data_IF_709191121866
#
_entry.id   IF_709191121866
#
_cell.length_a   1.000
_cell.length_b   1.000
_cell.length_c   1.000
_cell.angle_alpha   90.00
_cell.angle_beta   90.00
_cell.angle_gamma   90.00
#
_symmetry.space_group_name_H-M   'P 1'
#
loop_
_entity.id
_entity.type
_entity.pdbx_description
1 polymer ?
#
# COMPACT_ATOMS: atom_id res chain seq x y z
N UNK A 1 -5.96 -10.68 -18.66
CA UNK A 1 -7.00 -10.27 -19.67
C UNK A 1 -8.30 -10.33 -18.34
N UNK A 2 -9.10 -9.39 -18.60
CA UNK A 2 -10.57 -8.99 -17.67
C UNK A 2 -11.43 -8.96 -18.55
N UNK A 3 -12.61 -9.84 -17.70
CA UNK A 3 -13.75 -9.89 -18.62
C UNK A 3 -14.78 -9.03 -17.55
N UNK A 4 -16.22 -8.49 -18.28
CA UNK A 4 -17.07 -7.66 -17.97
C UNK A 4 -18.23 -9.05 -17.29
N UNK A 5 -17.60 -10.01 -18.27
CA UNK A 5 -18.72 -11.14 -17.48
C UNK A 5 -18.15 -12.54 -17.07
N UNK A 6 -18.52 -13.04 -16.09
CA UNK A 6 -18.35 -14.69 -15.77
C UNK A 6 -19.22 -15.33 -15.76
N UNK A 7 -19.42 -16.51 -16.29
CA UNK A 7 -20.31 -17.39 -16.76
C UNK A 7 -19.87 -19.23 -16.05
N UNK A 8 -20.68 -19.50 -15.16
CA UNK A 8 -20.61 -21.19 -15.08
C UNK A 8 -21.36 -22.08 -15.92
N UNK A 9 -20.56 -23.02 -15.98
CA UNK A 9 -21.51 -23.99 -17.06
C UNK A 9 -21.21 -25.18 -16.19
N UNK A 10 -22.22 -26.29 -16.34
CA UNK A 10 -21.74 -27.89 -15.31
C UNK A 10 -21.19 -27.74 -14.05
N UNK A 11 -21.75 -27.32 -13.20
CA UNK A 11 -21.42 -26.78 -12.04
C UNK A 11 -20.17 -26.36 -11.40
N UNK A 12 -19.73 -26.37 -12.40
CA UNK A 12 -17.79 -26.12 -12.40
C UNK A 12 -16.84 -25.64 -13.11
N UNK A 13 -17.44 -25.49 -14.33
CA UNK A 13 -17.09 -24.82 -15.68
C UNK A 13 -16.86 -23.33 -15.51
N UNK A 14 -15.65 -22.59 -15.91
CA UNK A 14 -15.43 -21.08 -15.56
C UNK A 14 -15.31 -20.36 -16.96
N UNK A 15 -16.21 -19.92 -17.09
CA UNK A 15 -16.30 -18.75 -18.88
C UNK A 15 -15.98 -17.35 -18.61
N UNK A 16 -15.58 -16.69 -19.29
CA UNK A 16 -15.42 -15.53 -19.12
C UNK A 16 -15.60 -14.23 -20.69
N UNK A 17 -15.83 -13.28 -20.14
CA UNK A 17 -16.59 -13.06 -21.90
C UNK A 17 -16.35 -11.39 -21.92
N UNK A 18 -16.70 -10.48 -22.35
CA UNK A 18 -16.41 -9.42 -22.77
C UNK A 18 -18.45 -8.74 -23.27
N UNK A 19 -18.66 -9.61 -24.15
CA UNK A 19 -20.29 -9.77 -24.77
C UNK A 19 -21.11 -11.07 -24.52
N UNK A 20 -21.87 -10.99 -24.07
CA UNK A 20 -22.84 -12.10 -24.40
C UNK A 20 -23.45 -12.34 -25.69
N UNK A 21 -22.63 -13.63 -26.28
CA UNK A 21 -23.17 -13.74 -27.66
C UNK A 21 -23.83 -15.51 -27.81
N UNK A 22 -24.30 -15.43 -26.50
CA UNK A 22 -25.10 -16.88 -26.67
C UNK A 22 -26.92 -16.12 -26.35
N UNK A 23 -27.71 -16.34 -27.25
CA UNK A 23 -29.68 -16.68 -26.70
C UNK A 23 -29.48 -16.75 -25.48
N UNK A 24 -30.58 -16.01 -24.87
CA UNK A 24 -31.41 -16.26 -23.71
C UNK A 24 -31.66 -17.81 -23.67
N UNK A 25 -31.54 -18.46 -22.45
CA UNK A 25 -32.63 -19.86 -22.20
C UNK A 25 -32.97 -19.78 -20.74
N UNK A 26 -34.05 -20.52 -20.90
CA UNK A 26 -35.48 -20.58 -19.34
C UNK A 26 -34.03 -20.89 -18.34
N UNK A 27 -34.23 -20.00 -17.15
CA UNK A 27 -33.75 -20.37 -15.81
C UNK A 27 -33.51 -22.19 -15.08
N UNK A 28 -34.87 -22.58 -15.18
CA UNK A 28 -34.99 -24.10 -15.36
C UNK A 28 -33.71 -25.15 -16.07
N UNK A 29 -32.98 -24.05 -17.13
CA UNK A 29 -31.95 -24.90 -18.07
C UNK A 29 -30.84 -25.01 -17.37
N UNK A 30 -30.23 -23.68 -16.08
CA UNK A 30 -29.29 -23.46 -15.01
C UNK A 30 -29.54 -24.46 -13.67
N UNK A 31 -29.92 -25.76 -14.14
CA UNK A 31 -30.49 -26.75 -12.64
C UNK A 31 -29.18 -27.69 -12.31
N UNK A 32 -28.13 -27.23 -12.81
CA UNK A 32 -26.89 -27.64 -12.17
C UNK A 32 -26.27 -27.73 -10.69
N UNK A 33 -26.12 -28.53 -10.12
CA UNK A 33 -25.39 -28.26 -8.30
C UNK A 33 -24.13 -27.44 -8.42
N UNK A 34 -23.92 -26.44 -8.17
CA UNK A 34 -22.05 -25.90 -7.51
C UNK A 34 -21.47 -27.00 -6.82
N UNK A 35 -20.54 -27.56 -7.43
CA UNK A 35 -19.47 -27.85 -7.10
C UNK A 35 -18.98 -27.27 -5.80
N UNK A 36 -18.81 -26.39 -5.89
CA UNK A 36 -18.16 -25.28 -4.69
C UNK A 36 -18.99 -24.95 -3.72
N UNK A 37 -20.61 -24.81 -4.25
CA UNK A 37 -21.30 -24.20 -3.32
C UNK A 37 -22.73 -25.30 -3.20
N UNK A 38 -22.67 -26.49 -2.80
CA UNK A 38 -23.44 -27.56 -3.11
C UNK A 38 -25.22 -27.21 -2.62
N UNK A 39 -25.49 -26.29 -2.03
CA UNK A 39 -26.66 -25.53 -1.60
C UNK A 39 -27.29 -24.53 -2.73
N UNK A 40 -26.61 -24.65 -3.99
CA UNK A 40 -27.07 -23.21 -5.19
C UNK A 40 -26.81 -24.14 -6.56
N UNK A 41 -27.35 -23.88 -7.63
CA UNK A 41 -27.49 -24.02 -9.09
C UNK A 41 -26.70 -23.35 -9.49
N UNK A 42 -25.84 -23.55 -10.53
CA UNK A 42 -24.71 -22.93 -11.50
C UNK A 42 -24.81 -23.41 -12.53
N UNK A 43 -25.10 -22.73 -13.61
CA UNK A 43 -24.86 -23.51 -14.97
C UNK A 43 -25.85 -24.76 -15.69
N UNK A 44 -25.83 -25.39 -16.87
CA UNK A 44 -26.39 -26.59 -16.69
C UNK A 44 -25.98 -26.91 -18.09
N UNK A 45 -26.17 -28.32 -18.31
CA UNK A 45 -25.59 -28.82 -19.67
C UNK A 45 -25.76 -27.95 -21.24
N UNK A 46 -24.71 -27.22 -21.51
CA UNK A 46 -24.68 -26.39 -22.45
C UNK A 46 -25.47 -25.10 -22.50
N UNK A 47 -25.51 -24.40 -21.19
CA UNK A 47 -25.94 -23.38 -20.16
C UNK A 47 -25.68 -22.79 -19.85
N UNK A 48 -25.19 -21.33 -19.74
CA UNK A 48 -24.13 -20.86 -18.41
C UNK A 48 -25.21 -19.76 -17.43
N UNK A 49 -24.79 -19.81 -16.26
CA UNK A 49 -25.27 -19.14 -15.54
C UNK A 49 -24.24 -17.92 -15.31
N UNK A 50 -25.02 -16.61 -15.77
CA UNK A 50 -23.78 -15.54 -16.27
C UNK A 50 -23.88 -14.34 -14.92
N UNK A 51 -23.05 -14.18 -14.56
CA UNK A 51 -22.81 -13.28 -13.56
C UNK A 51 -21.99 -11.47 -14.60
N UNK A 52 -22.34 -10.43 -13.89
CA UNK A 52 -21.79 -9.25 -14.63
C UNK A 52 -20.98 -8.90 -13.05
N UNK A 53 -20.20 -8.14 -13.74
CA UNK A 53 -19.41 -6.88 -12.69
C UNK A 53 -19.56 -5.55 -12.77
N UNK A 54 -20.38 -5.05 -11.88
CA UNK A 54 -21.26 -3.75 -11.70
C UNK A 54 -19.82 -2.80 -10.83
N UNK A 55 -19.26 -1.64 -11.81
CA UNK A 55 -18.74 -1.17 -11.26
C UNK A 55 -19.17 0.07 -10.48
N UNK A 56 -19.76 -0.26 -9.41
CA UNK A 56 -20.30 1.31 -8.69
C UNK A 56 -19.98 2.49 -8.95
N UNK A 57 -20.69 2.98 -9.83
CA UNK A 57 -19.95 4.49 -10.46
C UNK A 57 -20.67 5.60 -9.54
N UNK A 58 -20.84 5.17 -8.31
CA UNK A 58 -21.23 6.57 -7.28
C UNK A 58 -20.42 6.69 -5.66
N UNK A 59 -18.91 5.86 -6.11
CA UNK A 59 -17.94 6.25 -4.72
C UNK A 59 -17.28 7.71 -4.48
N UNK A 60 -17.95 8.88 -5.08
CA UNK A 60 -17.52 10.23 -5.06
C UNK A 60 -18.13 11.36 -3.88
N UNK A 61 -19.00 10.47 -3.36
CA UNK A 61 -19.71 11.20 -2.48
C UNK A 61 -20.17 9.90 -1.52
N UNK A 62 -19.36 10.72 -0.16
CA UNK A 62 -19.76 10.86 1.32
C UNK A 62 -19.02 9.74 1.94
N UNK A 63 -18.00 9.71 2.74
CA UNK A 63 -18.07 9.20 3.79
C UNK A 63 -18.78 9.68 5.41
N UNK A 64 -19.98 9.36 5.27
CA UNK A 64 -20.94 9.27 6.56
C UNK A 64 -21.47 7.44 7.21
N UNK A 65 -20.81 7.38 7.95
CA UNK A 65 -21.44 5.93 8.80
C UNK A 65 -23.26 6.06 9.10
N UNK A 66 -23.79 5.42 8.06
CA UNK A 66 -24.83 4.88 8.09
C UNK A 66 -24.90 3.20 7.75
N UNK A 67 -25.12 2.16 8.45
CA UNK A 67 -25.69 1.57 8.04
C UNK A 67 -26.87 1.31 7.41
N UNK A 68 -26.82 0.60 6.13
CA UNK A 68 -27.76 0.24 5.41
C UNK A 68 -27.96 -0.87 4.61
N UNK A 69 -28.92 -1.83 4.70
CA UNK A 69 -28.77 -2.68 4.22
C UNK A 69 -28.72 -3.05 3.00
N UNK A 70 -27.68 -4.25 2.14
CA UNK A 70 -27.88 -4.09 0.89
C UNK A 70 -28.93 -4.29 0.32
N UNK A 71 -29.25 -3.44 -0.17
CA UNK A 71 -30.81 -3.57 -1.28
C UNK A 71 -30.33 -4.06 -2.14
N UNK A 72 -31.49 -5.24 -2.45
CA UNK A 72 -31.40 -6.16 -3.68
C UNK A 72 -31.51 -5.92 -4.51
N UNK A 73 -30.72 -5.57 -6.03
CA UNK A 73 -30.80 -5.56 -6.93
C UNK A 73 -31.92 -6.56 -7.73
N UNK A 74 -32.93 -6.86 -7.50
CA UNK A 74 -33.84 -7.58 -7.84
C UNK A 74 -34.87 -7.21 -8.85
N UNK A 75 -35.22 -7.94 -9.63
CA UNK A 75 -35.71 -9.37 -9.83
C UNK A 75 -34.96 -10.46 -10.36
N UNK A 76 -34.12 -11.49 -9.79
CA UNK A 76 -34.47 -12.83 -10.58
C UNK A 76 -36.28 -13.00 -10.48
N UNK A 77 -37.14 -13.54 -11.41
CA UNK A 77 -37.98 -13.58 -11.17
C UNK A 77 -38.45 -14.86 -10.46
N UNK A 78 -39.12 -14.81 -9.26
CA UNK A 78 -40.13 -15.42 -8.56
C UNK A 78 -39.91 -16.58 -7.51
N UNK A 79 -40.27 -15.55 -6.29
CA UNK A 79 -39.61 -15.85 -4.91
C UNK A 79 -40.18 -17.00 -4.68
N UNK A 80 -39.58 -18.29 -3.09
CA UNK A 80 -39.72 -17.46 -2.06
C UNK A 80 -38.53 -18.22 -1.12
N UNK A 81 -37.96 -17.33 0.04
CA UNK A 81 -37.73 -17.29 1.10
C UNK A 81 -36.50 -18.03 1.34
N UNK A 82 -35.52 -16.99 2.32
CA UNK A 82 -34.44 -17.55 3.71
C UNK A 82 -33.70 -18.15 3.63
N UNK A 83 -32.55 -17.17 3.32
CA UNK A 83 -30.94 -17.85 3.75
C UNK A 83 -30.38 -16.71 5.01
N UNK A 84 -30.02 -16.80 5.75
CA UNK A 84 -29.67 -16.13 6.92
C UNK A 84 -28.58 -17.50 7.18
N UNK A 85 -27.04 -16.44 7.27
CA UNK A 85 -25.90 -17.08 7.60
C UNK A 85 -24.44 -16.55 6.80
N UNK A 86 -24.49 -15.73 7.36
CA UNK A 86 -23.10 -14.42 6.69
C UNK A 86 -22.19 -15.57 6.78
N UNK A 87 -21.56 -15.49 5.49
CA UNK A 87 -20.31 -15.42 5.27
C UNK A 87 -19.00 -14.32 5.37
N UNK A 88 -18.62 -14.27 6.76
CA UNK A 88 -18.16 -13.59 7.04
C UNK A 88 -16.82 -13.68 5.80
N UNK A 89 -16.24 -13.00 4.84
CA UNK A 89 -15.11 -12.66 4.02
C UNK A 89 -13.90 -11.67 4.99
N UNK A 90 -13.73 -13.00 5.66
CA UNK A 90 -12.19 -13.13 6.56
C UNK A 90 -11.07 -12.68 5.53
N UNK A 91 -10.99 -11.20 5.31
CA UNK A 91 -10.17 -10.63 4.74
C UNK A 91 -8.83 -11.53 4.24
N UNK A 92 -8.96 -12.11 2.62
CA UNK A 92 -7.62 -12.54 2.15
C UNK A 92 -6.61 -11.72 1.87
N UNK A 93 -5.74 -11.47 3.13
CA UNK A 93 -4.97 -10.57 3.49
C UNK A 93 -3.38 -10.47 3.02
N UNK A 94 -3.15 -12.01 2.59
CA UNK A 94 -2.08 -12.58 2.60
C UNK A 94 -2.21 -13.75 1.02
N UNK A 95 -1.14 -13.03 0.40
CA UNK A 95 -1.12 -14.15 -0.30
C UNK A 95 -0.45 -15.28 -0.44
N UNK A 96 -0.58 -16.24 0.00
CA UNK A 96 0.28 -17.66 0.39
C UNK A 96 1.20 -18.35 -0.63
N UNK A 97 1.87 -18.94 -0.12
CA UNK A 97 2.22 -19.81 -1.39
C UNK A 97 1.23 -20.62 -2.32
N UNK A 98 1.94 -20.55 -3.56
CA UNK A 98 0.80 -21.19 -4.56
C UNK A 98 1.00 -22.79 -4.60
N UNK A 99 2.33 -23.57 -3.60
CA UNK A 99 2.24 -24.78 -3.28
C UNK A 99 1.09 -25.18 -2.35
N UNK A 100 0.74 -24.44 -1.62
CA UNK A 100 -0.27 -24.38 -0.62
C UNK A 100 -1.47 -24.61 -1.32
N UNK A 101 -1.84 -24.35 -2.64
CA UNK A 101 -3.18 -24.69 -3.58
C UNK A 101 -2.80 -25.71 -4.74
N UNK A 102 -1.84 -26.22 -5.16
CA UNK A 102 -1.65 -27.10 -6.29
C UNK A 102 -2.01 -28.70 -5.58
N UNK A 103 -3.19 -28.74 -5.16
CA UNK A 103 -4.07 -29.80 -5.61
C UNK A 103 -4.91 -30.20 -6.68
N UNK A 104 -4.25 -30.95 -7.00
CA UNK A 104 -4.91 -31.22 -8.87
C UNK A 104 -6.69 -31.62 -8.56
N UNK A 105 -7.46 -31.43 -9.61
CA UNK A 105 -8.79 -31.47 -9.97
C UNK A 105 -8.66 -33.26 -9.98
N UNK A 106 -9.28 -33.29 -9.70
CA UNK A 106 -10.04 -34.87 -10.32
C UNK A 106 -10.22 -35.14 -11.58
N UNK A 107 -10.85 -34.33 -12.36
CA UNK A 107 -11.23 -34.42 -13.71
C UNK A 107 -10.02 -33.71 -14.61
N UNK A 108 -9.01 -32.97 -14.39
CA UNK A 108 -8.07 -32.49 -15.35
C UNK A 108 -6.65 -32.55 -14.71
N UNK A 109 -5.65 -32.99 -15.69
CA UNK A 109 -3.71 -33.20 -15.39
C UNK A 109 -2.92 -31.83 -14.53
N UNK A 110 -3.98 -30.85 -15.21
CA UNK A 110 -3.06 -29.38 -15.83
C UNK A 110 -3.44 -28.56 -14.57
N UNK A 111 -4.71 -28.23 -14.56
CA UNK A 111 -5.58 -27.25 -13.08
C UNK A 111 -5.17 -28.03 -11.79
N UNK A 112 -4.90 -26.88 -10.87
CA UNK A 112 -5.32 -26.53 -9.46
C UNK A 112 -6.32 -26.23 -9.47
N UNK A 113 -7.30 -26.67 -8.12
CA UNK A 113 -8.51 -26.29 -7.40
C UNK A 113 -8.47 -25.74 -5.99
N UNK A 114 -7.10 -25.37 -5.43
CA UNK A 114 -6.72 -25.45 -4.36
C UNK A 114 -7.63 -26.73 -3.61
N UNK A 115 -6.89 -26.21 -1.99
CA UNK A 115 -7.13 -27.60 -1.01
C UNK A 115 -8.23 -27.82 -0.15
N UNK A 116 -8.48 -28.15 1.05
CA UNK A 116 -9.86 -27.85 1.69
C UNK A 116 -9.13 -26.74 2.88
N UNK A 117 -8.22 -26.47 3.07
CA UNK A 117 -7.92 -25.10 3.32
C UNK A 117 -7.28 -24.01 2.91
N UNK A 118 -6.84 -24.05 1.33
CA UNK A 118 -6.82 -23.20 0.47
C UNK A 118 -7.44 -22.82 -0.95
N UNK A 119 -8.23 -21.69 -0.69
CA UNK A 119 -8.84 -21.68 -2.56
C UNK A 119 -7.81 -21.06 -3.33
N UNK A 120 -8.16 -21.43 -4.76
CA UNK A 120 -7.51 -21.03 -5.91
C UNK A 120 -8.18 -19.87 -6.09
N UNK A 121 -7.66 -18.34 -6.20
CA UNK A 121 -8.17 -17.08 -6.36
C UNK A 121 -7.46 -16.64 -7.83
N UNK A 122 -8.20 -16.68 -8.86
CA UNK A 122 -7.19 -15.85 -9.89
C UNK A 122 -8.03 -14.24 -9.71
N UNK A 123 -6.90 -13.90 -9.88
CA UNK A 123 -7.03 -11.91 -10.09
C UNK A 123 -7.22 -11.57 -11.62
N UNK A 124 -8.35 -10.67 -11.99
CA UNK A 124 -8.14 -10.42 -13.23
C UNK A 124 -7.28 -9.45 -13.35
N UNK A 125 -6.95 -9.19 -14.70
CA UNK A 125 -5.98 -8.04 -15.32
C UNK A 125 -6.45 -6.65 -15.26
N UNK A 126 -7.74 -6.83 -14.98
CA UNK A 126 -8.24 -5.60 -14.94
C UNK A 126 -7.66 -4.14 -14.00
N UNK A 127 -7.28 -3.33 -14.12
CA UNK A 127 -6.92 -1.87 -13.62
C UNK A 127 -7.58 -1.76 -12.38
N UNK A 128 -7.53 -1.96 -11.22
CA UNK A 128 -8.17 -1.25 -10.44
C UNK A 128 -8.19 0.33 -10.16
N UNK A 129 -9.07 0.88 -10.55
CA UNK A 129 -9.07 2.35 -10.50
C UNK A 129 -9.39 3.15 -9.45
N UNK A 130 -9.83 2.81 -8.48
CA UNK A 130 -10.68 3.21 -7.63
C UNK A 130 -9.97 3.86 -6.96
N UNK A 131 -9.07 3.59 -6.73
CA UNK A 131 -7.54 4.52 -5.91
C UNK A 131 -6.53 5.40 -6.83
N UNK A 132 -6.62 5.45 -8.14
CA UNK A 132 -6.33 6.45 -9.47
C UNK A 132 -6.70 7.98 -9.46
N UNK A 133 -7.88 7.81 -9.11
CA UNK A 133 -8.52 9.66 -8.93
C UNK A 133 -7.87 10.12 -7.31
N UNK A 134 -7.26 11.29 -8.03
CA UNK A 134 -6.62 11.98 -7.28
C UNK A 134 -6.65 13.34 -7.62
N UNK A 135 -6.74 14.49 -6.42
CA UNK A 135 -6.81 16.12 -6.62
C UNK A 135 -6.69 16.60 -5.32
N UNK A 136 -6.46 18.03 -5.54
CA UNK A 136 -6.06 18.78 -4.10
C UNK A 136 -7.25 18.58 -3.61
N UNK A 137 -6.81 19.51 -2.06
CA UNK A 137 -7.98 19.53 -1.25
C UNK A 137 -9.06 20.07 -1.49
N UNK A 138 -10.42 20.13 -1.32
CA UNK A 138 -11.45 20.92 -1.76
C UNK A 138 -11.29 22.75 -1.14
N UNK A 139 -10.87 22.81 -0.13
CA UNK A 139 -10.45 23.62 0.62
C UNK A 139 -8.96 23.76 1.28
N UNK A 140 -8.38 24.95 1.71
CA UNK A 140 -7.46 24.86 2.05
C UNK A 140 -7.08 24.47 3.54
N UNK A 141 -6.21 23.59 3.64
CA UNK A 141 -6.07 23.10 4.89
C UNK A 141 -5.43 24.10 5.99
N UNK A 142 -6.83 24.32 6.78
CA UNK A 142 -6.19 25.15 8.19
C UNK A 142 -4.80 24.78 8.96
N UNK A 143 -4.25 23.48 9.18
CA UNK A 143 -3.17 22.75 9.82
C UNK A 143 -2.07 22.07 9.29
N UNK A 144 -1.41 22.41 9.12
CA UNK A 144 0.04 21.65 7.83
C UNK A 144 0.73 20.55 9.12
N UNK A 145 0.61 19.57 8.19
CA UNK A 145 1.17 17.99 8.50
C UNK A 145 1.89 17.63 7.83
N UNK A 146 3.00 17.80 9.02
CA UNK A 146 4.50 17.10 7.78
C UNK A 146 4.63 15.76 7.46
N UNK A 147 5.46 15.31 6.71
CA UNK A 147 5.63 13.95 6.58
C UNK A 147 7.28 14.10 6.33
N UNK A 148 7.51 13.77 7.81
CA UNK A 148 9.09 14.04 8.21
C UNK A 148 9.87 12.83 8.17
N UNK A 149 10.95 13.36 7.54
CA UNK A 149 11.72 11.71 7.79
C UNK A 149 12.90 11.79 6.98
N UNK A 150 13.93 11.17 7.52
CA UNK A 150 15.73 11.14 6.92
C UNK A 150 15.40 10.76 5.02
N UNK A 151 16.12 11.41 4.33
CA UNK A 151 16.34 10.74 2.99
C UNK A 151 16.72 9.20 2.52
N UNK A 152 16.40 8.78 1.93
CA UNK A 152 16.27 7.12 1.59
C UNK A 152 14.76 6.44 2.60
N UNK A 153 14.73 7.11 3.16
CA UNK A 153 13.84 6.48 4.35
C UNK A 153 12.79 5.93 3.61
N UNK A 154 12.05 6.04 2.47
CA UNK A 154 11.22 5.41 2.09
C UNK A 154 9.98 6.71 1.42
N UNK A 155 10.69 7.71 1.64
CA UNK A 155 9.92 8.99 1.45
C UNK A 155 8.56 8.81 -0.01
N UNK A 156 8.79 8.97 -1.08
CA UNK A 156 8.04 8.96 -2.04
C UNK A 156 6.93 7.81 -1.82
N UNK A 157 7.36 6.75 -1.68
CA UNK A 157 6.48 5.67 -1.23
C UNK A 157 5.45 5.71 -0.65
N UNK A 158 6.18 6.48 0.82
CA UNK A 158 4.78 6.79 1.80
C UNK A 158 4.04 7.94 1.61
N UNK A 159 4.32 8.46 0.42
CA UNK A 159 3.44 9.93 -0.12
C UNK A 159 2.46 9.13 -1.26
N UNK A 160 2.87 7.80 -2.06
CA UNK A 160 2.20 7.47 -2.77
C UNK A 160 1.15 6.34 -2.64
N UNK A 161 1.45 6.17 -0.68
CA UNK A 161 0.37 5.00 -0.26
C UNK A 161 -0.60 6.49 0.11
N UNK A 162 -0.08 7.28 1.01
CA UNK A 162 -1.13 8.42 1.38
C UNK A 162 -2.40 8.73 0.30
N UNK A 163 -1.61 9.23 -1.07
CA UNK A 163 -2.56 9.98 -1.78
C UNK A 163 -3.12 8.32 -2.25
N UNK A 164 -2.52 7.32 -2.82
CA UNK A 164 -3.93 6.26 -2.57
C UNK A 164 -4.98 5.88 -2.07
N UNK A 165 -4.10 6.19 -0.50
CA UNK A 165 -5.76 5.70 0.27
C UNK A 165 -6.67 6.68 0.61
N UNK A 166 -5.90 8.29 0.67
CA UNK A 166 -6.90 9.11 0.90
C UNK A 166 -7.45 10.20 -0.82
N UNK A 167 -7.04 9.96 -1.34
CA UNK A 167 -7.75 10.65 -2.73
C UNK A 167 -6.99 12.05 -2.86
N UNK A 168 -5.98 12.55 -2.31
CA UNK A 168 -5.37 13.68 -2.14
C UNK A 168 -3.75 13.95 -2.21
N UNK A 169 -3.36 14.66 -2.84
CA UNK A 169 -2.27 15.39 -3.61
C UNK A 169 -1.25 15.70 -2.33
N UNK A 170 -0.42 14.67 -2.24
CA UNK A 170 0.92 15.12 -1.16
C UNK A 170 1.55 16.72 -1.84
N UNK A 171 1.93 17.83 -0.76
CA UNK A 171 2.99 18.40 -0.94
C UNK A 171 4.70 17.68 -0.76
N UNK A 172 5.77 18.44 -1.04
CA UNK A 172 6.48 18.94 -0.99
C UNK A 172 7.54 20.45 -0.34
N UNK A 173 8.05 20.76 0.90
CA UNK A 173 8.81 21.63 1.20
C UNK A 173 9.79 22.37 0.15
N UNK A 174 10.59 20.80 -1.14
CA UNK A 174 10.99 21.02 -1.94
C UNK A 174 10.25 21.12 -3.37
N UNK A 175 10.94 21.12 -4.91
CA UNK A 175 10.56 20.96 -5.78
C UNK A 175 11.27 19.80 -6.04
N UNK A 176 10.63 19.13 -6.97
CA UNK A 176 11.03 18.04 -7.42
C UNK A 176 10.42 17.88 -9.10
N UNK A 177 10.78 18.08 -10.56
CA UNK A 177 10.10 18.07 -11.97
C UNK A 177 10.01 16.91 -11.98
N UNK A 178 11.31 15.41 -11.73
CA UNK A 178 10.93 14.15 -11.86
C UNK A 178 9.70 13.53 -11.29
N UNK A 179 9.57 14.14 -10.22
CA UNK A 179 8.33 13.53 -9.66
C UNK A 179 7.25 14.14 -9.63
N UNK A 180 6.98 15.59 -9.97
CA UNK A 180 6.09 15.92 -10.94
C UNK A 180 5.30 15.22 -11.64
N UNK A 181 6.37 14.81 -12.80
CA UNK A 181 5.69 14.19 -14.20
C UNK A 181 5.51 12.70 -13.59
N UNK A 182 6.19 12.26 -12.80
CA UNK A 182 5.71 11.03 -12.24
C UNK A 182 4.21 11.13 -11.77
N UNK A 183 3.55 12.09 -11.44
CA UNK A 183 2.00 12.30 -10.93
C UNK A 183 1.82 12.73 -9.89
N UNK A 184 2.94 12.96 -8.77
CA UNK A 184 3.03 14.23 -7.37
C UNK A 184 2.79 15.62 -7.65
N UNK A 185 1.40 15.68 -8.11
CA UNK A 185 1.48 17.41 -8.57
C UNK A 185 1.27 18.66 -7.44
N UNK A 186 1.32 17.81 -6.41
CA UNK A 186 1.48 18.65 -5.35
C UNK A 186 3.28 19.27 -5.11
N UNK A 187 4.11 18.72 -6.33
CA UNK A 187 5.38 19.27 -6.15
C UNK A 187 5.18 20.93 -6.39
N UNK A 188 4.77 21.04 -7.30
CA UNK A 188 4.42 22.61 -8.20
C UNK A 188 3.70 23.55 -7.44
N UNK A 189 3.34 23.32 -5.88
CA UNK A 189 2.43 23.85 -5.08
C UNK A 189 3.20 24.52 -4.33
N UNK A 190 2.52 26.11 -3.61
CA UNK A 190 4.10 26.21 -2.61
C UNK A 190 3.70 25.40 -1.07
N UNK A 191 4.72 24.76 -0.56
CA UNK A 191 4.33 23.73 0.15
C UNK A 191 3.44 24.33 1.60
N UNK A 192 3.22 26.32 1.88
CA UNK A 192 2.11 26.40 2.52
C UNK A 192 0.86 26.70 1.92
N UNK A 193 0.41 26.46 0.77
CA UNK A 193 -0.94 26.88 -0.03
C UNK A 193 -2.02 26.32 0.80
N UNK A 194 -2.04 25.35 1.60
CA UNK A 194 -3.24 24.27 1.99
C UNK A 194 -3.48 23.69 1.69
N UNK A 195 -3.36 23.02 0.32
CA UNK A 195 -3.81 22.64 -0.89
C UNK A 195 -3.42 21.57 -0.83
N UNK A 196 -2.39 21.05 -0.11
CA UNK A 196 -2.13 19.57 -0.42
C UNK A 196 -2.50 18.88 1.04
N UNK A 197 -2.37 17.50 1.24
CA UNK A 197 -2.88 16.61 2.69
C UNK A 197 -2.17 16.83 3.43
N UNK A 198 -0.43 16.43 2.98
CA UNK A 198 0.60 16.65 3.77
C UNK A 198 2.03 16.92 3.00
N UNK A 199 2.85 17.59 3.78
CA UNK A 199 3.72 18.65 3.11
C UNK A 199 5.61 17.07 3.81
N UNK A 200 5.77 16.97 2.84
CA UNK A 200 7.31 16.11 2.77
C UNK A 200 8.38 16.86 3.33
N UNK A 201 8.99 17.04 4.42
CA UNK A 201 10.14 17.28 5.05
C UNK A 201 11.47 16.84 5.31
N UNK A 202 12.36 17.26 4.81
CA UNK A 202 13.82 16.96 5.84
C UNK A 202 14.43 17.41 6.54
N UNK A 203 13.86 18.94 7.03
CA UNK A 203 14.28 20.18 8.15
C UNK A 203 14.37 19.70 9.25
N UNK A 204 15.50 19.72 10.24
CA UNK A 204 15.31 19.23 11.48
C UNK A 204 15.69 20.62 12.52
N UNK A 205 15.41 21.59 11.95
CA UNK A 205 16.07 22.67 12.41
C UNK A 205 14.84 23.54 13.76
N UNK A 206 14.35 23.71 14.85
CA UNK A 206 13.48 24.17 15.58
C UNK A 206 12.42 24.85 15.01
N UNK A 207 12.73 25.85 14.17
CA UNK A 207 11.77 27.15 13.62
C UNK A 207 11.05 26.31 12.43
N UNK A 208 11.75 25.28 11.55
CA UNK A 208 11.40 24.46 10.69
C UNK A 208 10.33 23.36 11.37
N UNK A 209 10.16 22.97 12.29
CA UNK A 209 9.66 21.79 12.59
C UNK A 209 8.50 22.27 13.59
N UNK A 210 8.29 23.34 14.03
CA UNK A 210 7.57 24.41 15.21
C UNK A 210 6.55 25.12 14.22
N UNK A 211 6.81 25.34 12.34
CA UNK A 211 5.69 25.41 11.87
C UNK A 211 5.00 24.52 11.29
N UNK A 212 4.86 23.70 11.83
CA UNK A 212 3.95 22.42 11.47
C UNK A 212 3.25 22.06 12.68
N UNK A 213 2.19 21.50 12.56
CA UNK A 213 0.74 21.32 13.56
C UNK A 213 0.83 19.90 14.22
N UNK A 214 1.36 19.10 12.98
CA UNK A 214 1.58 18.17 13.37
C UNK A 214 2.27 17.16 12.64
N UNK A 215 2.92 15.79 12.86
CA UNK A 215 4.22 15.13 11.87
C UNK A 215 3.55 13.90 11.83
N UNK A 216 3.77 13.10 10.79
CA UNK A 216 4.16 11.81 10.72
C UNK A 216 5.71 11.56 10.48
N UNK A 217 6.01 11.12 11.40
CA UNK A 217 7.68 10.28 11.91
C UNK A 217 7.71 9.60 11.08
N UNK A 218 8.69 9.49 9.81
CA UNK A 218 9.05 7.89 8.78
C UNK A 218 10.15 7.84 9.30
N UNK A 219 10.65 6.33 10.07
CA UNK A 219 12.13 6.11 10.73
C UNK A 219 11.76 4.46 10.16
N UNK A 220 13.44 4.58 9.10
CA UNK A 220 13.45 3.39 8.57
C UNK A 220 14.35 3.00 8.97
N UNK A 221 15.44 1.75 9.25
CA UNK A 221 16.46 1.17 9.88
C UNK A 221 17.88 1.71 9.14
N UNK A 222 18.54 2.38 9.76
CA UNK A 222 19.59 3.75 9.35
C UNK A 222 20.47 2.83 7.87
N UNK A 223 20.69 1.52 8.16
CA UNK A 223 21.87 0.68 7.33
C UNK A 223 21.23 0.92 6.25
N UNK A 224 19.68 0.65 6.16
CA UNK A 224 18.82 0.34 4.64
C UNK A 224 18.51 1.66 4.29
N UNK A 225 18.39 2.85 4.85
CA UNK A 225 18.26 4.03 4.70
C UNK A 225 19.63 5.06 4.21
N UNK A 226 20.69 4.89 4.95
CA UNK A 226 22.27 5.48 4.25
C UNK A 226 22.44 4.32 2.84
N UNK A 227 21.97 3.66 2.69
CA UNK A 227 22.30 3.13 1.07
C UNK A 227 21.67 3.37 0.65
N UNK A 228 20.39 3.60 0.93
CA UNK A 228 18.74 3.86 -0.51
C UNK A 228 19.32 5.51 -0.63
N UNK A 229 19.97 6.39 0.17
CA UNK A 229 20.52 7.51 0.22
C UNK A 229 21.47 7.67 -1.10
N UNK A 230 22.52 6.86 -0.11
CA UNK A 230 23.97 6.61 -1.11
C UNK A 230 23.75 6.51 -2.92
N UNK A 231 22.90 5.18 -2.54
CA UNK A 231 22.62 4.73 -4.19
C UNK A 231 21.57 6.01 -5.08
N UNK A 232 20.62 6.67 -4.18
CA UNK A 232 19.96 8.02 -4.53
C UNK A 232 20.92 9.20 -5.33
N UNK A 233 21.69 9.72 -4.37
CA UNK A 233 22.95 10.39 -4.38
C UNK A 233 23.87 10.82 -5.91
N UNK A 234 24.11 9.18 -6.13
CA UNK A 234 25.23 8.73 -7.49
C UNK A 234 24.33 8.07 -8.34
N UNK A 235 23.36 7.62 -8.18
CA UNK A 235 22.61 6.71 -9.39
C UNK A 235 21.32 7.26 -9.55
N UNK A 236 20.90 8.65 -8.52
CA UNK A 236 19.40 9.18 -9.52
C UNK A 236 18.32 7.95 -8.71
N UNK A 237 17.37 8.87 -8.76
CA UNK A 237 15.70 8.34 -7.94
C UNK A 237 15.77 7.33 -8.02
N UNK A 238 15.88 6.10 -8.97
CA UNK A 238 15.54 4.81 -8.88
C UNK A 238 16.46 4.06 -9.72
N UNK A 239 18.13 4.33 -9.60
CA UNK A 239 19.22 3.91 -9.89
C UNK A 239 19.68 3.82 -8.46
N UNK A 240 21.24 2.73 -9.01
CA UNK A 240 22.62 2.59 -8.53
C UNK A 240 23.54 2.93 -8.50
N UNK A 241 24.14 3.32 -7.38
CA UNK A 241 25.84 4.10 -7.46
C UNK A 241 26.62 3.06 -7.94
N UNK A 242 27.48 3.38 -8.86
CA UNK A 242 28.41 2.33 -9.07
C UNK A 242 29.42 1.84 -8.51
N UNK A 243 29.93 0.36 -8.33
CA UNK A 243 30.53 -0.33 -7.81
C UNK A 243 32.07 0.96 -7.64
N UNK A 244 32.53 1.64 -8.38
CA UNK A 244 33.65 2.17 -7.42
C UNK A 244 33.30 3.19 -6.50
N UNK A 245 32.30 3.63 -6.36
CA UNK A 245 31.76 4.75 -5.67
C UNK A 245 31.76 4.25 -3.91
N UNK A 246 31.34 2.88 -4.50
CA UNK A 246 31.07 1.49 -2.84
C UNK A 246 32.44 1.64 -2.20
N UNK A 247 33.67 1.33 -3.18
CA UNK A 247 35.06 0.80 -2.98
C UNK A 247 35.69 2.21 -2.60
N UNK A 248 35.57 3.03 -2.96
CA UNK A 248 35.62 4.83 -3.19
C UNK A 248 36.01 4.96 -1.25
N UNK A 249 36.55 6.42 -1.46
CA UNK A 249 36.28 7.23 0.18
C UNK A 249 35.10 7.99 0.53
N UNK A 250 34.59 7.90 -0.68
CA UNK A 250 32.98 8.51 -0.80
C UNK A 250 31.95 7.81 0.37
N UNK A 251 32.07 6.19 0.31
CA UNK A 251 31.13 5.37 0.93
C UNK A 251 31.32 6.02 2.63
N UNK A 252 32.77 5.44 3.24
CA UNK A 252 32.77 6.00 4.35
C UNK A 252 32.34 7.25 4.96
N UNK A 253 33.04 8.68 4.22
CA UNK A 253 32.52 10.11 4.19
C UNK A 253 31.26 9.88 4.39
N UNK A 254 29.90 9.49 3.09
CA UNK A 254 28.98 9.73 3.42
C UNK A 254 28.41 9.27 4.69
N UNK A 255 28.62 8.21 5.15
CA UNK A 255 28.41 7.68 6.36
C UNK A 255 28.50 7.97 7.55
N UNK A 256 29.90 8.74 7.67
CA UNK A 256 29.92 9.60 8.83
C UNK A 256 29.76 11.13 8.41
N UNK A 257 29.12 11.35 7.58
CA UNK A 257 28.34 13.04 7.65
C UNK A 257 26.34 12.38 7.90
N UNK A 258 25.79 11.29 7.34
CA UNK A 258 24.91 11.41 7.09
C UNK A 258 24.14 10.41 8.52
N UNK A 259 25.05 9.19 8.94
CA UNK A 259 24.84 8.39 10.23
C UNK A 259 23.97 9.48 11.26
N UNK A 260 24.44 10.27 11.66
CA UNK A 260 24.00 10.79 12.49
C UNK A 260 23.37 12.21 12.46
N UNK A 261 23.10 12.51 11.28
CA UNK A 261 22.12 13.28 10.81
C UNK A 261 20.63 12.54 10.80
N UNK A 262 20.69 11.27 10.19
CA UNK A 262 19.36 10.15 10.91
C UNK A 262 18.98 10.27 12.31
N UNK A 263 20.19 10.39 12.98
CA UNK A 263 19.31 10.25 14.56
C UNK A 263 19.41 11.07 15.17
N UNK A 264 19.90 12.94 14.67
CA UNK A 264 19.53 14.15 15.16
C UNK A 264 18.16 14.82 14.70
N UNK A 265 17.99 13.80 12.83
CA UNK A 265 16.52 14.39 12.32
C UNK A 265 15.90 14.03 12.99
N UNK A 266 15.75 12.04 13.91
CA UNK A 266 14.67 12.21 14.31
C UNK A 266 14.25 12.20 15.84
N UNK A 267 15.66 12.53 16.40
CA UNK A 267 15.46 12.97 18.07
C UNK A 267 15.28 14.61 18.03
N UNK A 268 15.06 15.57 16.92
CA UNK A 268 14.39 16.89 16.81
C UNK A 268 13.45 16.95 16.65
N UNK A 269 12.87 16.30 15.80
CA UNK A 269 11.37 15.84 15.37
C UNK A 269 10.51 15.58 16.46
N UNK A 270 11.43 14.53 17.78
CA UNK A 270 10.26 14.15 18.63
C UNK A 270 10.50 14.90 19.22
N UNK A 271 11.76 15.46 20.05
CA UNK A 271 11.73 16.88 20.42
C UNK A 271 11.02 18.32 20.67
N UNK A 272 10.82 18.75 19.71
CA UNK A 272 10.27 19.66 19.04
C UNK A 272 8.72 19.41 17.97
N UNK A 273 8.42 18.62 17.90
CA UNK A 273 7.35 18.66 17.33
C UNK A 273 5.73 18.60 18.37
N UNK A 274 5.01 19.05 17.86
CA UNK A 274 3.59 19.55 18.78
C UNK A 274 3.12 18.12 18.91
N UNK A 275 2.60 17.45 17.91
CA UNK A 275 1.97 15.98 17.87
C UNK A 275 2.53 14.96 17.15
N UNK A 276 3.11 14.33 17.40
CA UNK A 276 3.84 13.24 15.88
C UNK A 276 3.77 11.87 16.42
N UNK A 277 3.38 10.95 15.09
CA UNK A 277 2.83 10.00 14.67
C UNK A 277 4.38 9.23 14.50
N UNK A 278 4.80 8.75 15.27
CA UNK A 278 6.19 7.82 14.51
C UNK A 278 5.60 6.42 14.12
N UNK A 279 6.02 6.37 12.80
CA UNK A 279 5.59 5.03 12.44
C UNK A 279 7.44 4.78 11.27
N UNK A 280 7.66 3.57 11.55
CA UNK A 280 8.38 2.70 11.32
C UNK A 280 7.93 2.20 10.06
N UNK A 281 9.59 2.06 8.63
CA UNK A 281 9.33 1.72 7.49
C UNK A 281 8.98 0.62 7.53
N UNK A 282 9.43 -0.63 8.51
CA UNK A 282 9.79 -1.58 8.74
C UNK A 282 8.22 -2.18 8.62
N UNK A 283 7.17 -1.62 9.70
CA UNK A 283 6.47 -1.75 10.22
C UNK A 283 4.81 -1.75 9.27
N UNK A 284 5.57 -0.39 8.46
CA UNK A 284 4.56 -0.11 7.34
C UNK A 284 4.84 -0.52 6.39
N UNK A 285 5.82 -2.03 6.01
CA UNK A 285 5.96 -2.58 4.98
C UNK A 285 5.49 -3.85 5.65
N UNK A 286 4.99 -4.29 6.47
CA UNK A 286 4.21 -5.65 7.75
C UNK A 286 2.81 -5.63 7.51
N UNK A 287 2.34 -4.32 8.38
CA UNK A 287 1.29 -4.30 8.67
C UNK A 287 0.49 -2.96 7.95
N UNK A 288 0.78 -2.29 6.50
CA UNK A 288 0.30 -1.63 5.34
C UNK A 288 -0.89 -1.24 5.55
N UNK A 289 -2.49 -1.87 5.87
CA UNK A 289 -3.52 -0.80 6.04
C UNK A 289 -3.41 -0.66 7.60
N UNK A 290 -3.20 -1.16 8.75
CA UNK A 290 -3.62 -1.10 9.94
C UNK A 290 -2.47 0.38 9.93
N UNK A 291 -1.15 0.87 9.44
CA UNK A 291 -0.17 1.77 9.56
C UNK A 291 -1.16 2.92 8.85
N UNK A 292 -1.21 2.70 7.93
CA UNK A 292 -2.08 3.70 6.74
C UNK A 292 -3.05 4.37 7.12
N UNK A 293 -3.86 3.61 8.03
CA UNK A 293 -5.01 4.03 8.68
C UNK A 293 -4.78 5.17 9.61
N UNK A 294 -3.78 4.47 10.54
CA UNK A 294 -3.19 5.79 11.79
C UNK A 294 -2.87 6.53 10.96
N UNK A 295 -1.80 6.81 10.00
CA UNK A 295 -1.52 7.88 8.98
C UNK A 295 -2.60 8.49 8.85
N UNK A 296 -3.40 8.38 7.58
CA UNK A 296 -4.50 8.90 7.38
C UNK A 296 -5.26 9.73 8.70
N UNK A 297 -5.85 8.66 9.65
CA UNK A 297 -6.40 9.02 11.06
C UNK A 297 -5.76 10.38 11.54
N UNK A 298 -4.34 10.52 11.65
CA UNK A 298 -3.89 12.51 11.87
C UNK A 298 -4.23 13.04 10.94
N UNK A 299 -4.14 12.70 9.54
CA UNK A 299 -4.46 13.81 8.51
C UNK A 299 -5.93 14.73 8.51
N UNK A 300 -6.72 13.60 9.48
CA UNK A 300 -8.03 13.98 9.58
C UNK A 300 -9.12 13.84 8.57
N UNK A 301 -8.75 12.40 8.16
CA UNK A 301 -9.28 11.61 6.93
C UNK A 301 -9.65 10.07 7.30
N UNK A 302 -10.59 9.61 6.73
CA UNK A 302 -10.84 8.09 7.03
C UNK A 302 -10.63 7.71 5.54
N UNK A 303 -9.77 6.77 6.15
CA UNK A 303 -9.16 6.00 4.53
C UNK A 303 -10.57 4.55 4.05
N UNK A 304 -11.30 5.01 3.01
CA UNK A 304 -12.50 4.02 2.49
C UNK A 304 -11.72 2.94 2.88
N UNK A 305 -12.17 1.53 2.96
CA UNK A 305 -12.21 0.28 3.06
C UNK A 305 -11.79 -0.15 1.27
N UNK A 306 -12.27 0.46 0.04
CA UNK A 306 -12.50 0.51 -1.04
C UNK A 306 -11.61 1.16 -1.45
N UNK A 307 -10.96 2.12 -1.19
CA UNK A 307 -9.57 2.67 -1.40
C UNK A 307 -8.16 1.75 -1.04
N UNK A 308 -8.45 0.96 0.37
CA UNK A 308 -7.10 0.26 1.05
C UNK A 308 -7.08 -0.94 0.39
N UNK A 309 -8.11 -1.62 -0.12
CA UNK A 309 -8.19 -2.62 -1.31
C UNK A 309 -7.15 -2.34 -2.15
N UNK A 310 -7.96 -1.48 -3.13
CA UNK A 310 -6.70 -0.77 -4.14
C UNK A 310 -5.14 -0.49 -3.98
N UNK A 311 -5.09 -0.07 -2.49
CA UNK A 311 -3.47 0.09 -2.30
C UNK A 311 -3.42 -0.73 -2.40
N UNK A 312 -3.46 -2.00 -1.93
CA UNK A 312 -2.54 -3.25 -1.78
C UNK A 312 -2.12 -3.68 -3.45
N UNK A 313 -3.21 -3.88 -4.43
CA UNK A 313 -2.72 -3.60 -5.72
C UNK A 313 -1.74 -3.08 -6.62
N UNK A 314 -1.48 -1.95 -5.41
CA UNK A 314 -0.77 -0.47 -6.48
C UNK A 314 0.09 0.05 -5.85
N UNK A 315 0.65 -0.92 -4.65
CA UNK A 315 1.58 0.21 -3.66
C UNK A 315 2.56 0.09 -3.94
N UNK A 316 3.83 -0.46 -5.04
CA UNK A 316 4.72 -0.78 -5.37
C UNK A 316 5.05 0.40 -6.23
N UNK A 317 4.18 0.66 -6.89
CA UNK A 317 4.07 2.10 -8.41
C UNK A 317 5.06 1.73 -8.71
N UNK A 318 5.66 3.01 -9.18
CA UNK A 318 6.95 3.40 -10.19
C UNK A 318 8.25 3.90 -9.38
N UNK A 319 8.53 3.37 -7.96
CA UNK A 319 8.89 4.14 -6.86
C UNK A 319 10.24 3.39 -6.26
N UNK A 320 10.02 1.99 -6.46
CA UNK A 320 10.73 0.69 -6.05
C UNK A 320 12.20 0.88 -6.76
N UNK A 321 13.45 0.71 -5.98
CA UNK A 321 14.40 0.42 -7.35
C UNK A 321 14.34 -1.39 -8.15
N UNK A 322 14.75 -1.75 -9.24
CA UNK A 322 14.68 -2.67 -9.78
C UNK A 322 15.75 -3.78 -8.83
N UNK A 323 15.43 -5.16 -8.32
CA UNK A 323 16.25 -5.68 -7.34
C UNK A 323 17.49 -6.53 -8.32
N UNK A 324 17.23 -6.23 -9.23
CA UNK A 324 18.91 -6.91 -10.13
C UNK A 324 19.90 -6.27 -10.00
N UNK A 325 20.24 -5.07 -9.31
CA UNK A 325 21.51 -4.47 -9.13
C UNK A 325 21.65 -4.25 -7.15
N UNK A 326 21.44 -5.34 -6.69
CA UNK A 326 21.62 -5.25 -5.41
C UNK A 326 23.60 -5.41 -5.19
N UNK A 327 24.00 -4.76 -4.32
CA UNK A 327 25.32 -5.08 -3.83
C UNK A 327 25.59 -6.42 -3.05
N UNK A 328 26.11 -6.95 -3.62
CA UNK A 328 26.57 -8.99 -3.15
C UNK A 328 27.09 -8.65 -2.29
N UNK A 329 28.20 -7.67 -1.23
CA UNK A 329 28.69 -7.38 -0.36
C UNK A 329 28.09 -6.43 0.93
N UNK A 330 28.47 -6.44 1.91
CA UNK A 330 28.25 -5.40 2.71
C UNK A 330 29.28 -4.47 3.18
N UNK A 331 28.95 -3.23 2.46
CA UNK A 331 29.63 -2.11 2.27
C UNK A 331 29.86 -1.54 3.93
N UNK A 332 29.26 -2.15 5.16
CA UNK A 332 29.43 -1.52 6.37
C UNK A 332 30.69 -2.03 7.06
N UNK A 333 32.08 -1.30 7.37
CA UNK A 333 32.90 -1.95 8.57
C UNK A 333 32.84 -1.95 9.48
N UNK A 334 33.32 -2.73 10.88
CA UNK A 334 32.80 -2.63 11.96
C UNK A 334 32.85 -1.24 12.95
N UNK A 335 33.94 -0.65 12.56
CA UNK A 335 33.52 1.37 13.34
C UNK A 335 32.00 1.66 12.79
N UNK A 336 32.46 1.37 11.08
CA UNK A 336 30.55 2.24 10.99
C UNK A 336 29.28 1.48 11.62
N UNK A 337 29.34 0.12 11.94
CA UNK A 337 28.28 -0.67 12.72
C UNK A 337 28.64 -0.39 14.28
N UNK A 338 29.08 0.02 14.70
CA UNK A 338 29.75 -0.01 16.53
C UNK A 338 29.12 1.95 16.18
N UNK A 339 29.94 2.56 15.77
CA UNK A 339 29.04 4.42 15.32
C UNK A 339 27.34 4.13 15.25
N UNK A 340 26.81 3.76 14.10
CA UNK A 340 25.66 3.36 14.32
C UNK A 340 24.53 2.88 14.95
N UNK A 341 25.39 1.71 15.25
CA UNK A 341 24.71 1.24 16.91
C UNK A 341 24.51 2.26 17.89
N UNK A 342 25.58 3.23 18.33
CA UNK A 342 25.54 3.98 19.14
C UNK A 342 24.19 5.26 18.82
N UNK A 343 23.89 5.38 17.86
CA UNK A 343 22.50 5.73 17.09
C UNK A 343 21.33 5.68 17.25
N UNK A 344 21.43 4.70 17.07
CA UNK A 344 19.88 3.42 16.83
C UNK A 344 19.64 3.55 18.56
N UNK A 345 20.55 3.02 19.67
CA UNK A 345 20.40 3.17 20.72
C UNK A 345 19.76 4.18 21.52
N UNK A 346 20.40 5.68 20.88
CA UNK A 346 19.78 6.84 21.64
C UNK A 346 18.63 7.09 21.03
N UNK A 347 18.43 6.66 19.63
CA UNK A 347 16.80 6.84 19.20
C UNK A 347 15.59 6.12 19.70
N UNK A 348 16.56 4.82 19.77
CA UNK A 348 15.87 3.75 21.10
C UNK A 348 14.98 4.10 22.23
N UNK A 349 16.07 4.65 22.72
CA UNK A 349 15.90 5.01 24.14
C UNK A 349 15.31 6.65 24.62
N UNK A 350 15.14 7.53 23.44
CA UNK A 350 14.36 8.52 23.07
C UNK A 350 12.78 7.91 22.72
N UNK A 351 12.81 7.39 21.61
CA UNK A 351 11.32 6.71 21.81
C UNK A 351 10.89 6.01 22.95
N UNK A 352 11.31 5.21 23.89
CA UNK A 352 11.11 4.57 25.01
C UNK A 352 10.67 5.90 25.83
N UNK A 353 11.38 6.48 26.32
CA UNK A 353 11.21 8.03 27.05
C UNK A 353 9.63 8.72 27.19
N UNK A 354 9.24 8.01 25.89
CA UNK A 354 7.89 8.54 25.28
C UNK A 354 6.86 7.73 25.37
N UNK A 355 7.21 6.42 26.03
CA UNK A 355 5.97 5.80 25.78
C UNK A 355 6.29 5.28 24.88
N UNK A 356 6.91 4.86 23.16
CA UNK A 356 6.60 3.92 22.42
C UNK A 356 7.07 2.84 22.61
N UNK A 357 7.13 2.08 21.28
CA UNK A 357 7.75 0.82 21.29
C UNK A 357 9.21 0.77 21.22
N UNK A 358 9.80 1.56 20.93
CA UNK A 358 11.47 1.55 20.32
C UNK A 358 11.20 1.33 19.05
N UNK A 359 12.73 1.11 18.76
CA UNK A 359 13.05 0.92 17.22
C UNK A 359 13.20 -0.93 17.08
N UNK A 360 12.46 -1.03 16.02
CA UNK A 360 11.81 -2.76 15.77
C UNK A 360 13.44 -3.36 15.74
N UNK A 361 13.21 -4.71 16.40
CA UNK A 361 15.35 -5.38 16.13
C UNK A 361 15.58 -5.59 14.80
N UNK A 362 15.20 -5.67 13.93
CA UNK A 362 15.36 -5.44 12.67
C UNK A 362 16.68 -4.49 12.49
N UNK A 363 16.73 -3.29 13.54
CA UNK A 363 17.59 -2.46 13.16
C UNK A 363 19.06 -2.70 13.77
N UNK A 364 18.94 -3.76 14.88
CA UNK A 364 20.08 -4.34 14.95
C UNK A 364 20.71 -5.34 14.19
N UNK A 365 21.95 -5.33 13.70
CA UNK A 365 22.57 -6.29 12.36
C UNK A 365 22.66 -7.33 13.93
N UNK A 366 22.31 -8.93 13.16
CA UNK A 366 22.82 -9.98 14.17
C UNK A 366 24.24 -10.10 13.70
#
# INVERSE_FOLDING_TARGET
RGYLYAGLEFGAECYCGHKIQASNASESECNMECKGERSNTCGGINRLSIYRLELAQESARRCKLEASPWIPAQPCHGGTSRAAGGVILTFLSQREDEQLCAHKCAAEEFESCGSAEFLLVYQTQVQDNRCMDRRFLPSRAKQLVALASFPGAGNTWARHLIELATGFYTGSYYFDGSLYNKGFKGERDHWRSGRTICIKTHESGQKEIESFDSAILLIRNPYKALMAEFNRKYGGHIGFAAHAHWKGKEWPEFVANYAPWWATHTLDWLRYGKKVLVVHFEDLKRDLFVQLQRMVALLGVTACEDRLLCVEGQKDGNFKRSGLRKLEYDPYTPEMRKTIGGYIRTVDAALKLRNLSGVPEDYYPR
#
